data_IF_445652743538
#
_entry.id   IF_445652743538
#
_cell.length_a   1.000
_cell.length_b   1.000
_cell.length_c   1.000
_cell.angle_alpha   90.00
_cell.angle_beta   90.00
_cell.angle_gamma   90.00
#
_symmetry.space_group_name_H-M   'P 1'
#
loop_
_entity.id
_entity.type
_entity.pdbx_description
1 polymer ?
#
# COMPACT_ATOMS: atom_id res chain seq x y z
N UNK A 1 23.87 -20.97 -8.86
CA UNK A 1 23.01 -19.83 -8.21
C UNK A 1 24.18 -18.63 -8.74
N UNK A 2 23.21 -17.24 -8.95
CA UNK A 2 24.10 -16.30 -9.17
C UNK A 2 23.86 -15.71 -7.50
N UNK A 3 25.04 -15.08 -6.75
CA UNK A 3 25.41 -14.94 -5.85
C UNK A 3 24.02 -13.36 -5.75
N UNK A 4 23.58 -13.59 -4.13
CA UNK A 4 22.91 -12.14 -4.01
C UNK A 4 23.98 -11.30 -3.99
N UNK A 5 23.08 -10.10 -4.40
CA UNK A 5 24.00 -8.48 -4.47
C UNK A 5 24.21 -8.55 -2.96
N UNK A 6 25.09 -7.79 -2.48
CA UNK A 6 25.58 -7.55 -0.82
C UNK A 6 24.98 -6.16 -0.79
N UNK A 7 23.63 -5.84 -1.06
CA UNK A 7 22.95 -4.63 -1.15
C UNK A 7 21.92 -4.22 -0.11
N UNK A 8 21.64 -5.77 0.73
CA UNK A 8 20.34 -5.68 1.81
C UNK A 8 20.61 -5.82 3.18
N UNK A 9 19.96 -4.90 3.93
CA UNK A 9 20.75 -4.93 5.30
C UNK A 9 20.45 -6.48 5.82
N UNK A 10 19.90 -6.21 7.26
CA UNK A 10 19.64 -7.70 8.34
C UNK A 10 17.88 -6.62 8.73
N UNK A 11 17.75 -6.10 8.32
CA UNK A 11 16.57 -5.69 9.12
C UNK A 11 15.47 -5.86 8.66
N UNK A 12 14.13 -6.41 9.38
CA UNK A 12 13.18 -6.97 9.10
C UNK A 12 12.02 -5.80 8.61
N UNK A 13 11.05 -5.73 7.05
CA UNK A 13 10.18 -4.60 7.07
C UNK A 13 8.92 -5.14 6.84
N UNK A 14 8.40 -4.23 7.26
CA UNK A 14 6.73 -4.91 6.83
C UNK A 14 6.30 -3.16 6.45
N UNK A 15 5.89 -3.37 5.09
CA UNK A 15 5.25 -2.35 4.19
C UNK A 15 4.32 -2.29 3.99
N UNK A 16 3.50 -1.27 4.59
CA UNK A 16 1.53 -1.01 4.45
C UNK A 16 1.46 -0.27 3.09
N UNK A 17 0.19 -0.39 2.46
CA UNK A 17 -0.36 0.26 1.62
C UNK A 17 -0.84 1.42 2.56
N UNK A 18 -1.26 2.74 2.02
CA UNK A 18 -2.50 3.90 2.81
C UNK A 18 -3.74 3.55 2.61
N UNK A 19 -4.32 3.71 1.55
CA UNK A 19 -5.59 3.84 1.54
C UNK A 19 -6.32 2.45 1.39
N UNK A 20 -7.59 2.23 2.15
CA UNK A 20 -8.00 1.18 2.40
C UNK A 20 -7.18 -0.19 3.41
N UNK A 21 -5.64 0.63 4.08
CA UNK A 21 -5.04 -0.50 4.54
C UNK A 21 -5.14 0.00 5.97
N UNK A 22 -4.27 1.61 5.85
CA UNK A 22 -4.53 2.45 7.36
C UNK A 22 -5.48 3.13 7.36
N UNK A 23 -6.12 3.72 6.09
CA UNK A 23 -7.05 4.73 6.20
C UNK A 23 -7.89 4.22 5.60
N UNK A 24 -9.41 4.87 5.96
CA UNK A 24 -10.65 4.42 5.55
C UNK A 24 -10.97 5.70 4.40
N UNK A 25 -10.24 5.65 3.08
CA UNK A 25 -10.15 6.90 1.81
C UNK A 25 -11.31 6.32 1.04
N UNK A 26 -11.88 5.65 1.18
CA UNK A 26 -12.46 5.28 -0.02
C UNK A 26 -13.77 5.75 -0.24
N UNK A 27 -14.97 6.68 0.75
CA UNK A 27 -15.79 7.27 0.32
C UNK A 27 -15.19 8.83 -0.47
N UNK A 28 -14.00 9.50 0.22
CA UNK A 28 -13.51 10.92 -0.31
C UNK A 28 -12.82 10.75 -1.59
N UNK A 29 -12.20 9.19 -1.78
CA UNK A 29 -11.79 8.82 -3.51
C UNK A 29 -13.02 8.65 -4.34
N UNK A 30 -13.64 7.91 -3.94
CA UNK A 30 -14.99 8.08 -4.75
C UNK A 30 -15.81 9.48 -5.53
N UNK A 31 -16.17 10.10 -4.42
CA UNK A 31 -16.56 11.56 -3.90
C UNK A 31 -15.69 11.79 -5.59
N UNK A 32 -14.15 12.39 -4.77
CA UNK A 32 -13.42 13.08 -5.75
C UNK A 32 -13.66 12.98 -7.67
N UNK A 33 -13.71 11.71 -7.56
CA UNK A 33 -13.51 10.70 -8.74
C UNK A 33 -14.36 11.03 -9.54
N UNK A 34 -16.18 11.49 -9.10
CA UNK A 34 -17.31 11.98 -9.15
C UNK A 34 -17.03 12.90 -9.68
N UNK A 35 -16.82 13.63 -8.74
CA UNK A 35 -16.53 15.43 -9.01
C UNK A 35 -15.55 15.66 -10.10
N UNK A 36 -14.05 14.97 -10.21
CA UNK A 36 -13.68 15.29 -11.78
C UNK A 36 -14.22 14.89 -12.92
N UNK A 37 -14.59 13.42 -12.78
CA UNK A 37 -15.39 12.82 -14.21
C UNK A 37 -16.48 14.40 -14.76
N UNK A 38 -17.50 14.77 -13.35
CA UNK A 38 -18.64 15.50 -13.82
C UNK A 38 -18.18 16.86 -14.38
N UNK A 39 -16.89 17.44 -13.63
CA UNK A 39 -16.32 18.23 -14.18
C UNK A 39 -15.52 18.90 -15.77
N UNK A 40 -14.89 17.07 -16.18
CA UNK A 40 -14.04 17.59 -17.12
C UNK A 40 -14.65 16.67 -18.28
N UNK A 41 -15.36 15.53 -17.72
CA UNK A 41 -16.13 14.92 -18.95
C UNK A 41 -17.76 15.68 -19.15
N UNK A 42 -18.25 15.66 -18.04
CA UNK A 42 -19.41 16.30 -18.22
C UNK A 42 -20.69 15.07 -18.49
N UNK A 43 -20.83 14.44 -17.91
CA UNK A 43 -21.67 13.06 -18.30
C UNK A 43 -21.85 12.82 -16.67
N UNK A 44 -23.19 12.23 -16.49
CA UNK A 44 -24.24 11.96 -15.17
C UNK A 44 -23.48 10.59 -14.36
N UNK A 45 -22.50 10.06 -15.24
CA UNK A 45 -22.61 8.80 -14.51
C UNK A 45 -20.98 8.21 -14.78
N UNK A 46 -20.64 8.48 -13.46
CA UNK A 46 -19.08 8.05 -13.42
C UNK A 46 -18.17 6.67 -13.72
N UNK A 47 -17.56 5.77 -14.37
CA UNK A 47 -17.21 4.20 -14.29
C UNK A 47 -16.61 3.90 -12.82
N UNK A 48 -17.75 4.19 -11.43
CA UNK A 48 -17.10 4.36 -10.11
C UNK A 48 -16.38 2.48 -9.86
N UNK A 49 -16.61 1.75 -10.23
CA UNK A 49 -16.66 0.08 -10.51
C UNK A 49 -15.52 0.13 -11.09
N UNK A 50 -15.37 0.67 -12.51
CA UNK A 50 -13.94 0.52 -12.89
C UNK A 50 -13.00 1.16 -12.26
N UNK A 51 -13.09 2.11 -11.62
CA UNK A 51 -12.09 3.02 -10.53
C UNK A 51 -11.65 2.47 -9.64
N UNK A 52 -12.37 1.71 -8.81
CA UNK A 52 -12.28 0.89 -7.73
C UNK A 52 -11.31 -0.03 -7.61
N UNK A 53 -11.59 -1.24 -8.75
CA UNK A 53 -10.48 -1.66 -8.86
C UNK A 53 -9.26 -1.77 -9.72
N UNK A 54 -9.22 -0.66 -9.76
CA UNK A 54 -7.53 0.46 -10.14
C UNK A 54 -6.99 0.68 -9.14
N UNK A 55 -8.13 1.24 -7.60
CA UNK A 55 -7.45 1.28 -6.67
C UNK A 55 -5.98 0.88 -5.89
N UNK A 56 -5.05 1.86 -5.48
CA UNK A 56 -3.71 1.63 -5.10
C UNK A 56 -2.02 1.90 -6.07
N UNK A 57 -3.00 1.92 -7.90
CA UNK A 57 -1.76 2.47 -8.73
C UNK A 57 -2.09 4.04 -8.60
N UNK A 58 -1.09 4.81 -9.43
CA UNK A 58 -1.12 6.28 -9.39
C UNK A 58 -2.22 6.51 -10.39
N UNK A 59 -2.64 7.74 -10.27
CA UNK A 59 -4.36 8.23 -10.40
C UNK A 59 -3.88 8.33 -11.85
N UNK A 60 -2.72 9.04 -12.58
CA UNK A 60 -2.42 8.90 -13.87
C UNK A 60 -2.68 8.08 -14.63
N UNK A 61 -2.33 6.57 -14.25
CA UNK A 61 -2.30 5.20 -14.78
C UNK A 61 -3.49 4.97 -14.65
N UNK A 62 -4.37 5.05 -13.66
CA UNK A 62 -6.06 4.72 -13.56
C UNK A 62 -6.30 5.35 -14.32
N UNK A 63 -6.34 6.88 -14.98
CA UNK A 63 -6.82 7.58 -15.71
C UNK A 63 -6.83 6.77 -17.33
N UNK A 64 -5.21 6.72 -17.51
CA UNK A 64 -4.98 6.20 -18.69
C UNK A 64 -5.39 4.84 -18.97
N UNK A 65 -5.63 3.64 -17.97
CA UNK A 65 -5.93 2.34 -18.28
C UNK A 65 -7.96 2.63 -18.01
N UNK A 66 -8.27 3.68 -17.72
CA UNK A 66 -10.13 3.92 -18.04
C UNK A 66 -9.88 4.42 -19.28
N UNK A 67 -9.10 4.96 -19.76
CA UNK A 67 -9.46 5.98 -21.02
C UNK A 67 -10.13 7.49 -20.53
N UNK A 68 -10.11 7.78 -19.73
CA UNK A 68 -10.27 8.74 -19.30
C UNK A 68 -9.34 10.19 -19.86
N UNK A 69 -9.61 11.74 -19.80
CA UNK A 69 -9.09 12.86 -19.88
C UNK A 69 -8.43 12.74 -18.99
N UNK A 70 -6.66 12.95 -18.88
CA UNK A 70 -5.44 13.69 -17.62
C UNK A 70 -6.08 15.16 -17.30
N UNK A 71 -7.00 15.72 -18.21
CA UNK A 71 -7.12 16.73 -17.13
C UNK A 71 -8.39 16.60 -16.16
N UNK A 72 -8.41 15.21 -15.97
CA UNK A 72 -9.27 15.19 -14.31
C UNK A 72 -8.34 15.19 -13.15
N UNK A 73 -7.24 15.11 -13.17
CA UNK A 73 -6.16 14.84 -11.91
C UNK A 73 -6.03 16.17 -11.16
N UNK A 74 -6.19 17.05 -11.47
CA UNK A 74 -5.90 18.23 -10.63
C UNK A 74 -7.89 18.64 -10.16
N UNK A 75 -8.68 18.41 -10.84
CA UNK A 75 -9.87 18.39 -10.00
C UNK A 75 -10.31 17.43 -8.89
N UNK A 76 -9.20 15.96 -9.22
CA UNK A 76 -9.36 14.99 -8.57
C UNK A 76 -8.72 15.33 -7.31
N UNK A 77 -7.30 15.42 -7.24
CA UNK A 77 -6.58 16.02 -5.91
C UNK A 77 -7.14 17.56 -5.47
N UNK A 78 -7.85 18.20 -6.05
CA UNK A 78 -8.84 19.33 -5.18
C UNK A 78 -9.71 18.58 -4.52
N UNK A 79 -10.76 17.64 -5.09
CA UNK A 79 -11.96 17.73 -4.47
C UNK A 79 -11.17 16.55 -3.13
N UNK A 80 -10.15 15.42 -3.31
CA UNK A 80 -10.00 14.80 -2.48
C UNK A 80 -9.14 15.52 -1.16
N UNK A 81 -8.68 16.45 -1.68
CA UNK A 81 -7.93 18.01 -0.27
C UNK A 81 -8.94 17.91 0.27
N UNK A 82 -10.22 18.49 -0.40
CA UNK A 82 -11.06 19.38 0.25
C UNK A 82 -12.17 17.76 1.18
N UNK A 83 -12.32 17.01 0.78
CA UNK A 83 -12.46 15.61 1.78
C UNK A 83 -11.73 14.64 3.11
N UNK A 84 -10.29 15.56 2.67
CA UNK A 84 -9.71 14.78 4.04
C UNK A 84 -10.07 14.65 5.03
N UNK A 85 -11.05 15.95 6.09
CA UNK A 85 -11.57 15.61 6.77
C UNK A 85 -12.62 14.32 7.24
N UNK A 86 -13.03 13.64 6.10
CA UNK A 86 -14.08 12.44 6.60
C UNK A 86 -13.27 11.35 6.12
N UNK A 87 -12.06 11.54 5.24
CA UNK A 87 -10.97 10.18 5.68
C UNK A 87 -10.70 9.48 7.69
N UNK A 88 -11.22 8.38 8.07
CA UNK A 88 -10.63 7.99 9.14
C UNK A 88 -9.73 7.04 9.27
N UNK A 89 -8.73 7.52 10.10
CA UNK A 89 -7.82 6.13 10.69
C UNK A 89 -8.03 4.55 11.16
N UNK A 90 -7.47 3.70 10.80
CA UNK A 90 -7.96 2.62 11.22
C UNK A 90 -7.53 2.04 12.61
N UNK A 91 -7.71 2.63 13.66
CA UNK A 91 -6.96 2.73 14.93
C UNK A 91 -6.22 1.13 15.29
N UNK A 92 -7.22 0.31 15.12
CA UNK A 92 -7.03 -1.34 15.54
C UNK A 92 -5.35 -1.53 14.59
N UNK A 93 -5.55 -1.48 13.17
CA UNK A 93 -4.43 -1.50 12.07
C UNK A 93 -3.25 -0.68 12.87
N UNK A 94 -3.56 0.40 12.77
CA UNK A 94 -2.05 1.71 13.38
C UNK A 94 -1.54 0.81 14.93
N UNK A 95 -2.52 0.70 16.10
CA UNK A 95 -1.85 -0.54 16.94
C UNK A 95 -1.19 -1.76 16.90
N UNK A 96 -1.22 -2.84 15.64
CA UNK A 96 -0.62 -3.33 15.10
C UNK A 96 0.56 -3.37 14.41
N UNK A 97 0.95 -1.93 13.81
CA UNK A 97 2.09 -0.83 13.24
C UNK A 97 2.82 -0.99 14.49
N UNK A 98 2.71 0.05 15.82
CA UNK A 98 3.31 0.04 17.04
C UNK A 98 3.77 -1.14 17.29
N UNK A 99 2.90 -2.23 17.41
CA UNK A 99 3.18 -3.55 17.89
C UNK A 99 4.63 -4.48 17.24
N UNK A 100 4.22 -4.40 15.90
CA UNK A 100 5.77 -4.77 15.25
C UNK A 100 6.95 -4.02 15.05
N UNK A 101 6.81 -2.50 15.32
CA UNK A 101 7.85 -1.53 15.58
C UNK A 101 8.40 -2.41 16.87
N UNK A 102 7.26 -1.88 17.95
CA UNK A 102 8.14 -2.78 19.10
C UNK A 102 8.73 -3.88 18.86
N UNK A 103 8.42 -4.84 18.39
CA UNK A 103 9.38 -6.06 18.24
C UNK A 103 10.24 -6.11 17.06
N UNK A 104 10.81 -4.45 17.35
CA UNK A 104 12.11 -4.29 16.17
C UNK A 104 11.97 -4.48 14.91
N UNK A 105 10.78 -4.17 13.81
CA UNK A 105 10.84 -4.64 12.76
C UNK A 105 10.58 -2.77 12.21
N UNK A 106 11.25 -2.71 10.97
CA UNK A 106 11.21 -1.14 10.42
C UNK A 106 9.65 -1.46 9.79
N UNK A 107 9.14 -0.14 9.77
CA UNK A 107 7.88 -0.38 9.02
C UNK A 107 7.62 0.96 7.86
N UNK A 108 7.12 0.80 6.83
CA UNK A 108 7.20 1.70 5.99
C UNK A 108 6.05 1.90 5.22
N UNK A 109 5.44 2.75 4.22
CA UNK A 109 4.41 3.16 3.17
C UNK A 109 4.41 2.86 1.67
N UNK A 110 4.29 2.16 1.45
CA UNK A 110 4.09 1.90 -0.21
C UNK A 110 2.48 2.30 -0.82
N UNK A 111 2.29 3.39 -1.47
CA UNK A 111 0.85 4.03 -1.71
C UNK A 111 1.19 4.20 -3.07
N UNK A 112 -0.01 4.55 -4.05
CA UNK A 112 -0.15 4.74 -5.45
C UNK A 112 -0.55 6.34 -4.95
N UNK A 113 -1.17 6.86 -4.06
CA UNK A 113 -0.95 8.53 -3.86
C UNK A 113 0.16 9.27 -3.81
N UNK A 114 -0.04 10.42 -4.71
CA UNK A 114 0.80 11.60 -4.93
C UNK A 114 1.45 11.83 -3.35
N UNK A 115 2.92 12.24 -3.47
CA UNK A 115 3.58 12.61 -2.02
C UNK A 115 2.96 14.07 -1.42
N UNK A 116 2.48 14.53 -2.06
CA UNK A 116 1.86 15.71 -1.18
C UNK A 116 0.98 15.74 -0.44
N UNK A 117 0.02 14.44 -1.22
CA UNK A 117 -1.24 14.67 -0.66
C UNK A 117 -0.82 12.88 0.35
N UNK A 118 0.10 12.06 0.43
CA UNK A 118 0.33 11.35 1.23
C UNK A 118 0.88 12.07 2.48
N UNK A 119 2.00 13.29 2.32
CA UNK A 119 2.61 13.60 3.37
C UNK A 119 1.51 14.32 4.76
N UNK A 120 0.27 15.40 3.61
CA UNK A 120 -0.76 15.48 4.73
C UNK A 120 -1.24 14.82 5.42
N UNK A 121 -1.75 13.40 4.37
CA UNK A 121 -2.40 12.40 5.47
C UNK A 121 -1.74 11.85 6.98
N UNK A 122 -0.12 11.81 6.24
CA UNK A 122 0.53 10.84 7.67
C UNK A 122 0.67 12.36 8.76
N UNK A 123 1.33 13.60 7.82
CA UNK A 123 0.81 14.94 9.03
C UNK A 123 -0.46 14.63 9.95
N UNK A 124 -1.69 14.55 9.41
CA UNK A 124 -3.39 15.10 9.98
C UNK A 124 -3.35 13.73 10.91
N UNK A 125 -2.68 12.72 10.52
CA UNK A 125 -2.75 11.53 11.56
C UNK A 125 -1.66 10.90 12.40
N UNK A 126 -0.89 11.92 12.23
CA UNK A 126 0.79 11.21 12.82
C UNK A 126 0.91 10.25 12.65
N UNK A 127 1.28 9.61 11.76
CA UNK A 127 1.88 8.04 11.14
C UNK A 127 3.33 8.35 10.66
N UNK A 128 3.79 9.16 10.70
CA UNK A 128 5.30 9.60 10.44
C UNK A 128 5.60 8.95 11.98
N UNK A 129 4.89 8.81 13.29
CA UNK A 129 5.88 7.88 14.22
C UNK A 129 5.81 5.85 13.93
N UNK A 130 5.03 5.62 12.83
CA UNK A 130 4.80 4.59 12.79
C UNK A 130 5.88 4.46 11.24
N UNK A 131 6.20 5.20 10.55
CA UNK A 131 6.86 4.98 9.20
C UNK A 131 8.29 5.29 9.30
N UNK A 132 8.94 4.56 8.65
CA UNK A 132 10.55 4.72 8.85
C UNK A 132 11.06 5.54 7.34
N UNK A 133 10.04 4.87 6.25
CA UNK A 133 10.08 5.22 4.50
C UNK A 133 8.94 5.57 4.41
N UNK A 134 9.04 5.99 2.67
CA UNK A 134 7.57 5.90 2.17
C UNK A 134 7.62 5.79 0.63
N UNK A 135 7.52 5.01 -0.04
CA UNK A 135 7.00 5.25 -1.89
C UNK A 135 5.84 5.72 -2.44
N UNK A 136 5.88 6.35 -2.91
CA UNK A 136 4.71 7.31 -3.60
C UNK A 136 4.18 6.83 -4.81
N UNK A 137 3.23 7.80 -5.69
CA UNK A 137 2.57 7.26 -6.56
C UNK A 137 3.49 7.67 -8.20
N UNK A 138 4.02 8.92 -7.66
CA UNK A 138 4.45 9.96 -8.63
C UNK A 138 5.92 10.44 -8.08
N UNK A 139 6.44 9.28 -7.45
CA UNK A 139 8.28 8.42 -7.20
C UNK A 139 8.43 8.87 -8.64
N UNK A 140 9.92 8.30 -9.41
CA UNK A 140 10.42 8.12 -10.51
C UNK A 140 10.58 7.20 -11.21
N UNK A 141 10.15 5.59 -10.33
CA UNK A 141 10.05 4.47 -10.03
C UNK A 141 8.55 4.23 -10.71
N UNK A 142 8.10 2.67 -11.13
CA UNK A 142 7.16 2.23 -11.87
C UNK A 142 6.54 2.32 -10.57
N UNK A 143 5.21 2.39 -10.36
CA UNK A 143 4.11 2.21 -9.37
C UNK A 143 3.83 1.18 -9.39
N UNK A 144 2.85 0.18 -8.25
CA UNK A 144 1.76 -0.58 -8.36
C UNK A 144 0.90 -1.10 -9.44
N UNK A 145 1.58 -2.23 -9.84
CA UNK A 145 1.94 -3.50 -9.63
C UNK A 145 3.46 -3.86 -9.50
N UNK A 146 4.31 -2.85 -10.17
CA UNK A 146 5.98 -2.92 -10.30
C UNK A 146 6.45 -3.04 -8.93
N UNK A 147 7.33 -4.42 -8.68
CA UNK A 147 8.66 -4.65 -7.47
C UNK A 147 9.45 -3.04 -6.86
N UNK A 148 8.94 -1.84 -7.84
CA UNK A 148 10.17 -1.03 -7.72
C UNK A 148 10.25 -0.49 -6.43
N UNK A 149 8.63 -0.03 -5.70
CA UNK A 149 8.56 0.83 -4.57
C UNK A 149 9.17 0.06 -3.78
N UNK A 150 9.15 -1.91 -3.41
CA UNK A 150 9.27 -2.30 -2.44
C UNK A 150 10.77 -2.25 -2.40
N UNK A 151 11.33 -2.41 -3.83
CA UNK A 151 12.73 -2.46 -3.68
C UNK A 151 13.61 -0.82 -3.22
N UNK A 152 12.79 -0.01 -3.53
CA UNK A 152 13.13 1.10 -3.13
C UNK A 152 13.35 1.17 -1.28
N UNK A 153 12.39 0.90 -0.86
CA UNK A 153 12.13 0.63 0.58
C UNK A 153 12.87 -0.27 0.55
N UNK A 154 13.28 -1.39 0.67
CA UNK A 154 14.79 -2.02 0.85
C UNK A 154 15.46 -1.65 0.88
N UNK A 155 16.30 -0.97 0.27
CA UNK A 155 17.22 -0.32 -0.15
C UNK A 155 17.66 0.86 1.07
N UNK A 156 16.66 1.60 1.03
CA UNK A 156 16.62 2.99 1.88
C UNK A 156 16.81 2.25 2.99
N UNK A 157 15.97 1.41 3.72
CA UNK A 157 15.47 1.07 5.25
C UNK A 157 16.68 -0.19 5.50
N UNK A 158 17.38 -0.41 4.72
CA UNK A 158 18.58 -1.67 4.76
C UNK A 158 17.80 -2.95 5.32
N UNK A 159 17.06 -3.41 4.30
CA UNK A 159 16.00 -4.45 4.50
C UNK A 159 16.61 -5.79 3.27
N UNK A 160 16.24 -6.97 3.46
CA UNK A 160 16.47 -7.79 2.11
C UNK A 160 14.56 -8.02 1.46
N UNK A 161 14.25 -7.85 0.60
CA UNK A 161 12.75 -8.45 0.28
C UNK A 161 12.50 -9.83 0.73
N UNK A 162 13.22 -10.66 1.06
CA UNK A 162 12.64 -11.77 1.47
C UNK A 162 12.39 -11.67 3.01
N UNK A 163 13.15 -10.85 3.54
CA UNK A 163 12.94 -10.45 5.15
C UNK A 163 11.41 -9.23 5.20
N UNK A 164 10.94 -9.20 3.90
CA UNK A 164 10.19 -7.93 4.09
C UNK A 164 8.60 -8.63 3.42
N UNK A 165 7.25 -7.92 4.57
CA UNK A 165 6.38 -8.58 3.76
C UNK A 165 5.03 -6.79 3.70
N UNK A 166 4.92 -7.63 2.49
CA UNK A 166 4.08 -6.38 2.26
C UNK A 166 2.42 -6.71 2.75
N UNK A 167 1.66 -5.51 2.63
CA UNK A 167 0.48 -5.46 3.80
C UNK A 167 -0.23 -5.12 2.71
N UNK A 168 -1.56 -4.97 2.14
CA UNK A 168 -2.72 -4.36 1.75
C UNK A 168 -4.00 -5.14 1.24
N UNK A 169 -4.83 -4.21 0.60
CA UNK A 169 -5.84 -4.30 0.44
C UNK A 169 -6.68 -4.49 -0.96
N UNK A 170 -5.72 -4.21 -2.08
CA UNK A 170 -5.97 -4.52 -3.18
C UNK A 170 -4.63 -5.95 -4.36
N UNK A 171 -5.16 -6.25 -5.18
CA UNK A 171 -4.30 -6.95 -5.88
C UNK A 171 -3.29 -6.68 -6.37
N UNK A 172 -3.26 -5.27 -6.54
CA UNK A 172 -1.90 -4.60 -7.00
C UNK A 172 -0.92 -4.79 -5.94
N UNK A 173 -0.97 -4.54 -4.48
CA UNK A 173 -0.59 -4.72 -3.48
C UNK A 173 0.19 -6.13 -2.97
N UNK A 174 -0.30 -7.13 -3.47
CA UNK A 174 -0.33 -8.69 -3.26
C UNK A 174 0.29 -8.75 -4.64
N UNK A 175 0.96 -8.35 -5.79
CA UNK A 175 1.66 -8.40 -7.22
C UNK A 175 3.32 -7.40 -7.10
N UNK A 176 2.83 -6.36 -6.38
CA UNK A 176 4.27 -5.93 -6.30
C UNK A 176 5.02 -6.50 -4.99
N UNK A 177 4.46 -7.10 -4.12
CA UNK A 177 5.02 -7.97 -3.13
C UNK A 177 5.61 -9.19 -3.39
N UNK A 178 5.07 -9.84 -4.49
CA UNK A 178 5.09 -11.21 -5.55
C UNK A 178 6.29 -10.90 -5.96
N UNK A 179 5.92 -9.74 -7.08
CA UNK A 179 6.94 -9.41 -7.94
C UNK A 179 8.13 -9.01 -6.85
N UNK A 180 8.15 -8.77 -6.21
CA UNK A 180 9.47 -8.19 -5.34
C UNK A 180 10.66 -9.50 -4.53
N UNK A 181 9.83 -10.56 -4.40
CA UNK A 181 10.18 -11.69 -3.56
C UNK A 181 9.91 -11.39 -2.33
N UNK A 182 8.72 -10.38 -1.94
CA UNK A 182 7.94 -10.61 -0.23
C UNK A 182 7.16 -11.12 0.00
N UNK A 183 7.45 -11.42 1.14
CA UNK A 183 5.95 -12.29 1.35
C UNK A 183 4.69 -11.17 1.90
N UNK A 184 3.60 -11.56 1.54
CA UNK A 184 2.25 -10.74 1.20
C UNK A 184 1.28 -11.23 2.34
N UNK A 185 0.45 -10.13 2.95
CA UNK A 185 -0.80 -10.06 3.71
C UNK A 185 -2.08 -9.19 2.88
N UNK A 186 -3.09 -9.83 2.25
CA UNK A 186 -4.36 -9.66 1.95
C UNK A 186 -5.04 -8.77 3.25
N UNK A 187 -6.02 -7.63 3.32
CA UNK A 187 -6.41 -6.92 4.23
C UNK A 187 -8.30 -6.92 3.36
N UNK A 188 -9.45 -7.28 4.34
CA UNK A 188 -10.24 -7.38 3.44
C UNK A 188 -11.32 -6.49 4.02
N UNK A 189 -10.62 -5.42 4.89
CA UNK A 189 -11.41 -4.23 5.95
C UNK A 189 -11.46 -3.08 4.21
N UNK A 190 -10.51 -3.28 3.07
CA UNK A 190 -10.02 -2.14 2.27
C UNK A 190 -11.36 -2.83 0.55
N UNK A 191 -10.96 -2.71 -0.36
CA UNK A 191 -11.47 -2.64 -1.85
C UNK A 191 -11.64 -4.03 -1.86
N UNK A 192 -10.29 -4.87 -2.10
CA UNK A 192 -10.04 -6.19 -2.64
C UNK A 192 -10.94 -7.48 -1.91
N UNK A 193 -11.82 -8.65 -2.30
CA UNK A 193 -11.96 -9.59 -1.90
C UNK A 193 -11.25 -10.84 -1.48
N UNK A 194 -11.28 -11.34 -0.72
CA UNK A 194 -10.34 -13.19 -0.67
C UNK A 194 -10.19 -13.71 -2.02
N UNK A 195 -11.36 -13.83 -2.65
CA UNK A 195 -10.23 -14.31 -4.25
C UNK A 195 -9.67 -13.60 -4.93
N UNK A 196 -9.72 -12.31 -5.10
CA UNK A 196 -8.81 -11.09 -5.69
C UNK A 196 -7.73 -11.38 -5.11
N UNK A 197 -7.27 -11.05 -3.83
CA UNK A 197 -5.67 -11.02 -2.72
C UNK A 197 -5.47 -12.25 -3.59
N UNK A 198 -6.10 -13.70 -3.15
CA UNK A 198 -5.65 -14.57 -3.09
C UNK A 198 -5.13 -14.82 -4.42
N UNK A 199 -5.99 -14.98 -5.82
CA UNK A 199 -5.70 -14.97 -7.19
C UNK A 199 -4.02 -14.14 -7.36
N UNK A 200 -3.79 -12.87 -6.52
CA UNK A 200 -2.99 -11.76 -6.88
C UNK A 200 -2.14 -12.01 -5.84
N UNK A 201 -1.66 -13.54 -5.12
CA UNK A 201 -0.70 -13.96 -4.57
C UNK A 201 -0.59 -13.66 -3.13
N UNK A 202 -1.57 -13.38 -2.18
CA UNK A 202 -1.31 -13.13 -0.58
C UNK A 202 -1.01 -14.80 -0.41
N UNK A 203 -0.23 -14.76 0.75
CA UNK A 203 0.29 -15.81 0.87
C UNK A 203 -0.63 -16.13 2.64
N UNK A 204 -1.05 -14.75 3.17
CA UNK A 204 -2.01 -14.82 3.87
C UNK A 204 -3.54 -13.55 3.60
N UNK A 205 -4.40 -14.08 4.00
CA UNK A 205 -5.27 -12.99 3.82
C UNK A 205 -5.72 -12.78 5.53
N UNK A 206 -5.71 -11.56 6.38
CA UNK A 206 -6.47 -11.00 7.15
C UNK A 206 -7.79 -11.06 6.95
N UNK A 207 -9.22 -11.64 7.47
CA UNK A 207 -10.58 -10.65 7.86
C UNK A 207 -10.27 -9.52 9.11
N UNK A 208 -9.42 -9.19 9.95
CA UNK A 208 -9.38 -8.23 10.96
C UNK A 208 -8.09 -8.02 11.15
N UNK A 209 -7.50 -6.60 11.99
CA UNK A 209 -6.37 -6.22 12.34
C UNK A 209 -6.00 -7.72 13.62
N UNK A 210 -6.43 -8.23 14.02
CA UNK A 210 -6.01 -9.71 15.42
C UNK A 210 -5.70 -10.56 14.33
N UNK A 211 -6.02 -11.07 13.31
CA UNK A 211 -5.60 -11.90 12.17
C UNK A 211 -4.35 -11.12 11.46
N UNK A 212 -4.47 -10.32 10.51
CA UNK A 212 -2.99 -9.32 10.95
C UNK A 212 -2.29 -9.51 11.67
N UNK A 213 -2.48 -9.04 12.73
CA UNK A 213 -1.12 -9.25 13.95
C UNK A 213 -0.67 -10.37 14.29
N UNK A 214 -1.72 -12.07 14.00
CA UNK A 214 -1.24 -12.81 13.59
C UNK A 214 -0.54 -13.46 12.82
N UNK A 215 -0.77 -12.86 11.75
CA UNK A 215 0.27 -13.39 10.85
C UNK A 215 1.43 -12.88 10.29
N UNK A 216 1.42 -11.77 10.66
CA UNK A 216 2.54 -10.85 11.13
C UNK A 216 3.99 -11.51 12.29
N UNK A 217 3.48 -11.79 13.47
CA UNK A 217 3.72 -12.51 14.12
C UNK A 217 3.84 -13.84 13.43
N UNK A 218 3.48 -14.37 13.34
CA UNK A 218 3.86 -15.98 12.25
C UNK A 218 4.99 -15.86 11.11
N UNK A 219 4.93 -14.88 10.25
CA UNK A 219 5.92 -14.40 9.07
C UNK A 219 7.35 -14.08 10.25
N UNK A 220 7.38 -13.26 11.18
CA UNK A 220 8.50 -12.92 12.00
C UNK A 220 9.32 -13.79 12.41
N UNK A 221 8.76 -14.87 12.69
CA UNK A 221 9.65 -16.10 13.68
C UNK A 221 9.91 -17.27 12.39
N UNK A 222 8.97 -16.81 11.34
CA UNK A 222 9.48 -17.99 9.92
C UNK A 222 11.52 -17.71 9.84
N UNK A 223 11.30 -16.23 9.66
CA UNK A 223 12.77 -15.41 8.70
C UNK A 223 13.95 -15.61 10.15
N UNK A 224 13.50 -15.79 11.23
CA UNK A 224 14.44 -16.27 12.05
C UNK A 224 15.04 -17.67 12.12
N UNK A 225 14.35 -18.61 11.99
CA UNK A 225 14.63 -19.64 11.85
C UNK A 225 15.78 -20.21 10.61
N UNK A 226 15.40 -19.32 9.14
CA UNK A 226 16.56 -19.39 7.95
C UNK A 226 17.74 -19.43 8.41
N UNK A 227 18.01 -18.55 9.28
CA UNK A 227 19.21 -17.97 9.79
C UNK A 227 20.32 -19.20 10.89
N UNK A 228 19.23 -20.15 11.14
CA UNK A 228 19.89 -20.83 11.89
C UNK A 228 20.33 -22.61 11.06
N UNK A 229 20.09 -22.44 9.86
CA UNK A 229 20.40 -23.84 9.32
C UNK A 229 21.84 -23.83 8.45
N UNK A 230 22.35 -22.18 8.05
CA UNK A 230 23.19 -21.98 7.53
C UNK A 230 24.82 -21.86 8.19
N UNK A 231 24.54 -22.72 9.00
CA UNK A 231 26.34 -22.84 9.88
C UNK A 231 26.53 -24.12 9.65
#
# INVERSE_FOLDING_TARGET
MPSRPAYYGSHRLVVFDLDGTLIDSKPVMVHAFRTAYAEVVGRSEAPVDSFLRLLGAPFPEILARLGLPHQMYEPFRAASRAGIEHIRAHEDVLTVCEAVRDAGCRTAIYTGKDRERTVEILDRFGLWRLCDGIAVGDDPQAGKPAPDGVYQLCRTLAADPVDTVVVGDSALDMQAGRAAGAGTVGCLWGIGTEEELRSAGADVVAADPLQLQTALARWRQRTGMVMVEAR
#
